data_IF_769956648987
#
_entry.id   IF_769956648987
#
_cell.length_a   1.000
_cell.length_b   1.000
_cell.length_c   1.000
_cell.angle_alpha   90.00
_cell.angle_beta   90.00
_cell.angle_gamma   90.00
#
_symmetry.space_group_name_H-M   'P 1'
#
loop_
_entity.id
_entity.type
_entity.pdbx_description
1 polymer ?
#
# COMPACT_ATOMS: atom_id res chain seq x y z
N UNK A 1 8.75 -17.65 -13.36
CA UNK A 1 7.65 -16.96 -12.81
C UNK A 1 7.73 -16.08 -11.30
N UNK A 2 7.15 -17.69 -10.23
CA UNK A 2 6.75 -16.78 -8.84
C UNK A 2 7.85 -15.91 -8.41
N UNK A 3 9.31 -16.21 -8.59
CA UNK A 3 10.70 -15.63 -8.51
C UNK A 3 10.52 -14.16 -8.60
N UNK A 4 10.33 -13.90 -9.63
CA UNK A 4 10.20 -12.25 -10.71
C UNK A 4 8.98 -11.94 -9.86
N UNK A 5 7.59 -12.79 -9.42
CA UNK A 5 6.88 -11.77 -8.95
C UNK A 5 7.04 -11.60 -7.16
N UNK A 6 8.32 -12.14 -6.44
CA UNK A 6 8.02 -12.35 -5.14
C UNK A 6 9.50 -11.07 -5.38
N UNK A 7 10.35 -10.98 -6.00
CA UNK A 7 11.15 -9.93 -6.58
C UNK A 7 10.71 -8.94 -6.37
N UNK A 8 9.35 -8.33 -6.69
CA UNK A 8 9.16 -7.18 -6.24
C UNK A 8 7.79 -6.70 -5.40
N UNK A 9 8.32 -6.13 -4.57
CA UNK A 9 6.94 -6.40 -3.36
C UNK A 9 5.53 -5.72 -3.39
N UNK A 10 5.52 -4.95 -4.44
CA UNK A 10 4.49 -4.11 -4.71
C UNK A 10 3.14 -5.29 -5.63
N UNK A 11 4.17 -6.03 -6.39
CA UNK A 11 3.03 -6.62 -7.18
C UNK A 11 2.74 -8.32 -6.55
N UNK A 12 3.24 -8.54 -5.78
CA UNK A 12 3.29 -9.92 -4.73
C UNK A 12 2.39 -9.21 -4.10
N UNK A 13 2.12 -8.24 -3.39
CA UNK A 13 1.04 -7.23 -2.35
C UNK A 13 -0.08 -7.27 -3.10
N UNK A 14 -0.25 -6.64 -3.94
CA UNK A 14 -1.39 -6.29 -4.89
C UNK A 14 -2.17 -8.20 -5.16
N UNK A 15 -0.93 -9.16 -5.26
CA UNK A 15 -1.61 -10.35 -6.14
C UNK A 15 -2.18 -11.01 -4.68
N UNK A 16 -1.38 -11.03 -3.57
CA UNK A 16 -2.13 -11.36 -2.47
C UNK A 16 -3.27 -10.60 -1.75
N UNK A 17 -3.78 -9.47 -2.13
CA UNK A 17 -4.80 -8.62 -2.24
C UNK A 17 -5.85 -9.30 -3.02
N UNK A 18 -5.68 -10.28 -3.98
CA UNK A 18 -6.33 -10.95 -5.00
C UNK A 18 -6.40 -9.36 -5.85
N UNK A 19 -5.84 -8.58 -6.29
CA UNK A 19 -5.60 -7.22 -7.58
C UNK A 19 -4.68 -7.40 -8.51
N UNK A 20 -5.16 -7.68 -9.65
CA UNK A 20 -4.14 -7.49 -10.91
C UNK A 20 -3.57 -7.02 -11.15
N UNK A 21 -2.17 -6.25 -11.20
CA UNK A 21 -1.41 -5.40 -11.19
C UNK A 21 -1.56 -5.05 -12.81
N UNK A 22 -1.10 -3.55 -12.89
CA UNK A 22 -1.26 -3.00 -14.35
C UNK A 22 -0.36 -3.58 -15.13
N UNK A 23 1.17 -3.40 -14.61
CA UNK A 23 2.25 -3.56 -15.35
C UNK A 23 3.23 -5.14 -14.85
N UNK A 24 1.77 -5.95 -14.53
CA UNK A 24 2.22 -7.48 -14.24
C UNK A 24 3.28 -8.08 -15.56
N UNK A 25 2.73 -7.61 -16.73
CA UNK A 25 3.70 -8.26 -18.16
C UNK A 25 5.04 -8.06 -17.99
N UNK A 26 5.18 -6.83 -17.71
CA UNK A 26 6.52 -6.41 -17.70
C UNK A 26 7.80 -7.62 -16.94
N UNK A 27 7.34 -8.05 -15.90
CA UNK A 27 8.09 -9.20 -14.98
C UNK A 27 7.99 -10.24 -15.79
N UNK A 28 6.75 -10.90 -16.35
CA UNK A 28 7.02 -12.14 -17.35
C UNK A 28 7.89 -11.95 -18.53
N UNK A 29 7.35 -10.87 -19.32
CA UNK A 29 8.95 -10.49 -20.44
C UNK A 29 10.37 -10.54 -19.82
N UNK A 30 10.61 -10.33 -18.71
CA UNK A 30 12.12 -10.40 -18.26
C UNK A 30 12.18 -11.65 -17.78
N UNK A 31 11.22 -12.77 -17.44
CA UNK A 31 11.64 -14.24 -17.13
C UNK A 31 11.19 -15.24 -18.68
N UNK A 32 10.83 -14.49 -19.62
CA UNK A 32 10.47 -15.31 -20.80
C UNK A 32 9.62 -15.83 -20.84
N UNK A 33 8.70 -15.79 -19.52
CA UNK A 33 7.51 -17.07 -19.71
C UNK A 33 6.27 -16.11 -19.86
N UNK A 34 5.40 -15.37 -20.74
CA UNK A 34 4.37 -14.40 -20.89
C UNK A 34 3.11 -14.81 -20.41
N UNK A 35 2.74 -14.24 -19.66
CA UNK A 35 1.58 -14.52 -19.11
C UNK A 35 0.17 -14.32 -19.63
N UNK A 36 0.08 -13.78 -20.83
CA UNK A 36 -1.09 -13.88 -21.84
C UNK A 36 -0.54 -14.23 -22.82
N UNK A 37 -1.61 -14.86 -23.51
CA UNK A 37 -1.19 -14.69 -25.14
C UNK A 37 -0.27 -14.02 -25.78
N UNK A 38 0.65 -14.06 -26.80
CA UNK A 38 1.37 -13.39 -27.32
C UNK A 38 1.03 -13.18 -29.24
N UNK A 39 1.06 -14.47 -29.45
CA UNK A 39 -0.19 -14.80 -31.20
C UNK A 39 -1.59 -15.28 -31.05
N UNK A 40 -2.55 -14.94 -32.52
CA UNK A 40 -3.61 -15.32 -32.72
C UNK A 40 -3.63 -17.01 -32.09
N UNK A 41 -2.09 -17.71 -32.51
CA UNK A 41 -2.09 -19.12 -32.38
C UNK A 41 -2.09 -20.07 -31.18
N UNK A 42 -1.80 -18.80 -29.91
CA UNK A 42 -1.91 -19.49 -28.72
C UNK A 42 -3.13 -19.79 -28.03
N UNK A 43 -4.08 -19.01 -28.74
CA UNK A 43 -5.38 -19.62 -28.06
C UNK A 43 -6.13 -19.87 -28.85
N UNK A 44 -5.81 -21.18 -28.75
CA UNK A 44 -7.78 -21.94 -29.70
C UNK A 44 -8.78 -21.94 -29.05
N UNK A 45 -10.02 -21.38 -30.25
CA UNK A 45 -11.45 -21.35 -30.16
C UNK A 45 -11.70 -21.44 -31.08
N UNK A 46 -12.92 -22.26 -30.92
CA UNK A 46 -13.99 -22.81 -31.77
C UNK A 46 -15.31 -22.78 -31.39
N UNK A 47 -15.57 -22.18 -32.07
CA UNK A 47 -17.21 -21.62 -32.19
C UNK A 47 -18.33 -22.47 -33.32
N UNK A 48 -19.70 -23.04 -32.84
CA UNK A 48 -20.43 -23.38 -34.50
C UNK A 48 -21.61 -22.47 -34.55
N UNK A 49 -20.86 -21.40 -34.85
CA UNK A 49 -21.40 -20.47 -35.56
C UNK A 49 -20.87 -20.40 -37.01
N UNK A 50 -22.32 -19.87 -37.83
CA UNK A 50 -22.07 -20.14 -38.97
C UNK A 50 -20.44 -18.82 -39.98
N UNK A 51 -19.99 -17.62 -38.84
CA UNK A 51 -18.90 -17.18 -39.09
C UNK A 51 -17.83 -18.24 -39.12
N UNK A 52 -16.86 -17.65 -40.38
CA UNK A 52 -15.82 -17.83 -40.88
C UNK A 52 -14.72 -17.32 -40.08
N UNK A 53 -14.81 -16.48 -39.42
CA UNK A 53 -13.51 -15.24 -38.95
C UNK A 53 -13.34 -16.39 -37.59
N UNK A 54 -11.98 -16.21 -37.42
CA UNK A 54 -11.43 -16.62 -36.03
C UNK A 54 -10.41 -15.48 -35.27
N UNK A 55 -10.69 -14.69 -34.11
CA UNK A 55 -11.76 -14.72 -33.21
C UNK A 55 -13.18 -14.28 -33.58
N UNK A 56 -14.19 -15.34 -33.58
CA UNK A 56 -15.76 -14.59 -34.26
C UNK A 56 -15.99 -13.69 -32.74
N UNK A 57 -17.29 -13.17 -33.32
CA UNK A 57 -17.56 -12.13 -32.53
C UNK A 57 -18.01 -12.98 -31.43
N UNK A 58 -18.45 -13.94 -30.95
CA UNK A 58 -19.31 -14.73 -29.67
C UNK A 58 -17.89 -14.86 -29.18
N UNK A 59 -16.62 -15.51 -29.62
CA UNK A 59 -15.77 -15.66 -29.23
C UNK A 59 -14.56 -14.51 -28.41
N UNK A 60 -14.80 -13.47 -29.29
CA UNK A 60 -14.42 -12.15 -28.80
C UNK A 60 -14.86 -11.93 -27.50
N UNK A 61 -16.40 -12.08 -27.57
CA UNK A 61 -17.20 -11.37 -26.31
C UNK A 61 -16.65 -12.46 -25.04
N UNK A 62 -16.47 -13.68 -25.44
CA UNK A 62 -15.99 -14.67 -24.75
C UNK A 62 -14.66 -14.08 -23.78
N UNK A 63 -13.70 -13.68 -24.60
CA UNK A 63 -12.60 -13.16 -24.09
C UNK A 63 -12.86 -12.17 -23.61
N UNK A 64 -13.63 -10.83 -24.03
CA UNK A 64 -13.98 -9.51 -22.93
C UNK A 64 -14.18 -10.00 -21.28
N UNK A 65 -15.42 -11.09 -21.57
CA UNK A 65 -16.15 -11.34 -20.13
C UNK A 65 -14.71 -12.21 -19.15
N UNK A 66 -13.91 -12.89 -20.13
CA UNK A 66 -12.83 -13.67 -19.57
C UNK A 66 -11.60 -13.00 -18.94
N UNK A 67 -11.29 -11.57 -19.28
CA UNK A 67 -10.73 -10.73 -19.18
C UNK A 67 -11.22 -9.70 -18.10
N UNK A 68 -12.16 -9.47 -17.89
CA UNK A 68 -13.11 -8.82 -17.01
C UNK A 68 -13.17 -10.15 -15.20
N UNK A 69 -12.91 -10.90 -15.85
CA UNK A 69 -12.95 -12.42 -14.64
C UNK A 69 -11.61 -12.19 -14.03
N UNK A 70 -10.31 -11.90 -14.60
CA UNK A 70 -9.44 -11.86 -14.34
C UNK A 70 -8.95 -10.97 -13.62
N UNK A 71 -9.50 -9.63 -14.21
CA UNK A 71 -9.21 -8.27 -13.60
C UNK A 71 -10.02 -8.67 -11.74
N UNK A 72 -11.03 -9.64 -11.75
CA UNK A 72 -11.51 -9.20 -10.57
C UNK A 72 -11.34 -10.53 -9.45
N UNK A 73 -10.63 -11.41 -10.37
CA UNK A 73 -9.99 -12.26 -9.88
C UNK A 73 -8.69 -13.22 -10.17
N UNK A 74 -7.04 -13.03 -10.19
CA UNK A 74 -6.00 -12.65 -10.70
C UNK A 74 -5.57 -14.37 -10.51
N UNK A 75 -5.98 -14.96 -9.37
CA UNK A 75 -6.32 -16.46 -8.61
C UNK A 75 -6.42 -17.55 -10.11
N UNK A 76 -7.34 -17.32 -10.87
CA UNK A 76 -8.44 -17.70 -12.14
C UNK A 76 -7.46 -18.03 -13.20
N UNK A 77 -6.16 -17.19 -13.53
CA UNK A 77 -5.40 -17.52 -14.59
C UNK A 77 -3.99 -18.08 -14.16
N UNK A 78 -3.57 -18.51 -12.67
CA UNK A 78 -3.08 -19.29 -12.19
C UNK A 78 -3.26 -20.64 -12.36
N UNK A 79 -4.99 -20.63 -11.71
CA UNK A 79 -5.88 -21.89 -12.26
C UNK A 79 -5.72 -22.60 -12.96
N UNK A 80 -5.67 -21.81 -14.55
CA UNK A 80 -5.70 -22.40 -15.77
C UNK A 80 -4.11 -22.75 -16.45
N UNK A 81 -3.42 -22.38 -15.52
CA UNK A 81 -1.74 -22.61 -15.55
C UNK A 81 -1.56 -24.06 -14.27
N UNK A 82 -2.67 -24.37 -13.90
CA UNK A 82 -2.63 -25.82 -12.91
C UNK A 82 -1.91 -25.86 -11.47
N UNK A 83 -2.03 -24.21 -11.48
CA UNK A 83 -1.49 -23.89 -9.93
C UNK A 83 -3.02 -23.09 -9.13
N UNK A 84 -3.14 -23.83 -7.99
CA UNK A 84 -4.29 -23.50 -7.07
C UNK A 84 -3.94 -22.11 -6.44
N UNK A 85 -4.65 -20.84 -5.95
CA UNK A 85 -4.57 -20.03 -4.99
C UNK A 85 -3.45 -20.37 -4.04
N UNK A 86 -3.39 -21.46 -3.11
CA UNK A 86 -3.09 -21.43 -1.70
C UNK A 86 -1.47 -21.59 -2.26
N UNK A 87 -1.65 -22.41 -3.21
CA UNK A 87 0.11 -22.97 -3.89
C UNK A 87 0.86 -21.71 -3.74
N UNK A 88 0.07 -20.64 -5.03
CA UNK A 88 0.75 -19.35 -5.47
C UNK A 88 1.07 -18.41 -4.06
N UNK A 89 0.02 -18.27 -3.45
CA UNK A 89 0.00 -17.65 -2.26
C UNK A 89 1.26 -18.25 -0.78
N UNK A 90 0.80 -19.16 -0.80
CA UNK A 90 2.17 -19.90 -0.10
C UNK A 90 3.50 -19.87 -0.30
N UNK A 91 3.77 -20.18 -1.30
CA UNK A 91 5.10 -20.02 -1.96
C UNK A 91 5.27 -18.15 -2.33
N UNK A 92 4.28 -17.49 -2.85
CA UNK A 92 5.13 -15.95 -2.56
C UNK A 92 5.57 -15.37 -1.37
N UNK A 93 4.71 -15.68 -0.58
CA UNK A 93 4.87 -15.51 0.97
C UNK A 93 6.16 -16.57 1.73
N UNK A 94 6.34 -17.20 1.29
CA UNK A 94 8.10 -18.06 1.47
C UNK A 94 9.17 -17.40 1.09
N UNK A 95 8.86 -17.12 -0.49
CA UNK A 95 10.22 -16.45 -1.12
C UNK A 95 10.23 -14.94 -0.62
N UNK A 96 9.34 -14.37 0.11
CA UNK A 96 9.52 -12.87 0.57
C UNK A 96 9.72 -12.65 1.77
N UNK A 97 9.28 -13.74 2.66
CA UNK A 97 9.95 -14.05 3.99
C UNK A 97 11.86 -14.15 3.94
N UNK A 98 12.12 -14.55 2.93
CA UNK A 98 13.50 -15.53 2.74
C UNK A 98 14.52 -13.98 2.14
N UNK A 99 13.87 -12.94 1.17
CA UNK A 99 14.47 -11.95 0.64
C UNK A 99 14.61 -10.52 1.38
N UNK A 100 14.51 -10.63 2.64
CA UNK A 100 14.88 -9.03 3.42
C UNK A 100 14.73 -9.93 4.74
N UNK A 101 15.86 -9.77 5.17
CA UNK A 101 15.61 -9.93 7.06
C UNK A 101 14.92 -8.67 7.85
N UNK A 102 12.86 -9.07 7.58
CA UNK A 102 12.68 -7.87 8.14
C UNK A 102 12.83 -8.27 9.32
N UNK A 103 13.84 -6.57 9.78
CA UNK A 103 13.52 -6.26 10.84
C UNK A 103 12.53 -6.43 11.81
N UNK A 104 12.13 -7.52 12.64
CA UNK A 104 11.53 -7.98 13.49
C UNK A 104 10.20 -7.27 13.24
N UNK A 105 9.36 -7.25 12.52
CA UNK A 105 8.06 -7.15 11.98
C UNK A 105 7.15 -7.41 13.88
N UNK A 106 6.75 -6.61 14.47
CA UNK A 106 6.04 -6.75 15.65
C UNK A 106 5.08 -7.73 15.34
N UNK A 107 5.00 -8.59 15.95
CA UNK A 107 4.26 -9.86 15.61
C UNK A 107 2.42 -9.63 15.50
N UNK A 108 2.15 -10.72 14.10
CA UNK A 108 0.74 -10.15 13.39
C UNK A 108 0.21 -9.92 14.97
N UNK A 109 -0.26 -8.89 14.90
CA UNK A 109 -1.88 -8.13 15.95
C UNK A 109 -2.26 -9.39 15.79
N UNK A 110 -2.94 -10.50 16.96
CA UNK A 110 -3.38 -10.97 17.28
C UNK A 110 -4.59 -10.44 18.29
N UNK A 111 -5.28 -10.26 17.85
CA UNK A 111 -6.81 -9.41 19.15
C UNK A 111 -6.21 -10.21 20.20
N UNK A 112 -6.40 -11.75 20.08
CA UNK A 112 -6.17 -12.55 21.49
C UNK A 112 -5.29 -12.52 22.39
N UNK A 113 -3.92 -11.82 21.93
CA UNK A 113 -2.52 -11.45 22.25
C UNK A 113 -2.73 -10.69 23.24
N UNK A 114 -3.83 -9.97 23.40
CA UNK A 114 -4.07 -8.36 24.37
C UNK A 114 -5.31 -9.29 25.63
N UNK A 115 -3.67 -9.39 27.22
CA UNK A 115 -4.63 -9.11 27.78
C UNK A 115 -5.57 -8.44 28.27
N UNK A 116 -6.48 -9.13 28.27
CA UNK A 116 -8.15 -8.25 28.88
C UNK A 116 -7.78 -8.05 30.33
N UNK A 117 -7.21 -6.74 30.50
CA UNK A 117 -7.09 -6.34 31.87
C UNK A 117 -8.87 -6.09 32.21
N UNK A 118 -8.79 -6.53 33.27
CA UNK A 118 -10.72 -6.16 33.98
C UNK A 118 -10.75 -5.02 33.60
N UNK A 119 -11.46 -3.74 32.84
CA UNK A 119 -11.76 -2.85 32.94
C UNK A 119 -13.01 -2.53 33.11
N UNK A 120 -13.26 -1.63 34.27
CA UNK A 120 -14.83 -1.63 34.95
C UNK A 120 -15.98 -1.18 33.93
N UNK A 121 -17.24 -1.71 33.61
CA UNK A 121 -17.82 -1.26 32.65
C UNK A 121 -18.33 0.33 32.15
N UNK A 122 -18.12 0.92 30.86
CA UNK A 122 -18.58 1.82 30.78
C UNK A 122 -19.46 2.96 31.29
N UNK A 123 -20.72 2.15 31.58
CA UNK A 123 -21.75 3.08 32.40
C UNK A 123 -21.57 3.65 34.09
N UNK A 124 -20.16 2.45 34.46
CA UNK A 124 -19.84 2.59 36.30
C UNK A 124 -18.62 3.72 35.84
N UNK A 125 -18.04 4.16 34.62
CA UNK A 125 -16.63 5.09 34.53
C UNK A 125 -16.77 6.41 33.77
N UNK A 126 -18.05 6.54 33.48
CA UNK A 126 -18.87 7.63 32.58
C UNK A 126 -18.49 8.69 33.37
N UNK A 127 -18.47 8.96 34.89
CA UNK A 127 -18.05 10.28 35.65
C UNK A 127 -17.26 10.37 35.78
N UNK A 128 -15.80 9.59 35.51
CA UNK A 128 -14.40 9.68 35.00
C UNK A 128 -14.06 9.03 33.66
N UNK A 129 -14.86 9.80 32.77
CA UNK A 129 -14.65 9.31 31.03
C UNK A 129 -14.05 10.58 30.57
N UNK A 130 -14.07 11.66 31.06
CA UNK A 130 -13.40 12.84 30.16
C UNK A 130 -12.07 12.71 31.50
N UNK A 131 -12.02 11.73 32.46
CA UNK A 131 -11.01 11.81 33.75
C UNK A 131 -9.40 12.60 33.23
N UNK A 132 -9.57 12.70 34.65
CA UNK A 132 -7.90 13.57 35.04
C UNK A 132 -6.85 13.47 34.61
N UNK A 133 -6.03 14.37 34.18
CA UNK A 133 -5.08 14.66 33.46
C UNK A 133 -3.82 14.01 34.35
N UNK A 134 -4.17 13.62 35.40
CA UNK A 134 -3.85 12.77 36.87
C UNK A 134 -3.00 10.87 36.13
N UNK A 135 -4.23 10.06 35.46
CA UNK A 135 -3.94 9.54 34.54
C UNK A 135 -3.26 9.37 33.36
N UNK A 136 -2.67 10.53 32.77
CA UNK A 136 -1.61 10.79 31.91
C UNK A 136 -0.50 11.70 32.73
N UNK A 137 -0.44 11.41 33.82
CA UNK A 137 0.71 12.06 34.52
C UNK A 137 1.67 10.24 34.18
N UNK A 138 1.79 9.34 34.13
CA UNK A 138 2.54 8.48 33.90
C UNK A 138 2.44 8.22 32.04
N UNK A 139 1.73 9.12 30.56
CA UNK A 139 2.23 9.20 29.90
C UNK A 139 3.35 9.98 29.29
N UNK A 140 4.23 9.36 28.94
CA UNK A 140 5.45 10.42 28.81
C UNK A 140 4.94 10.33 26.94
N UNK A 141 4.78 11.56 26.08
CA UNK A 141 5.18 11.82 25.30
C UNK A 141 6.57 11.93 24.47
N UNK A 142 7.14 11.24 23.38
CA UNK A 142 8.37 11.53 23.02
C UNK A 142 8.05 11.83 22.08
N UNK A 143 8.81 13.43 21.36
CA UNK A 143 8.71 14.27 19.84
C UNK A 143 9.83 14.21 19.80
N UNK A 144 10.08 13.80 18.80
CA UNK A 144 11.25 13.23 17.94
C UNK A 144 11.19 13.47 16.67
N UNK A 145 12.63 14.09 16.10
CA UNK A 145 12.18 13.91 14.15
C UNK A 145 12.40 12.79 13.46
N UNK A 146 10.78 12.78 13.09
CA UNK A 146 10.94 11.11 11.76
C UNK A 146 12.16 10.66 11.63
N UNK A 147 12.45 9.22 11.76
CA UNK A 147 13.83 8.71 11.13
C UNK A 147 13.82 8.45 10.06
N UNK A 148 12.88 8.88 9.24
CA UNK A 148 12.40 8.98 7.65
C UNK A 148 11.89 9.69 7.06
N UNK A 149 12.99 10.75 6.56
CA UNK A 149 12.73 11.75 5.59
C UNK A 149 11.33 11.31 5.02
N UNK A 150 10.13 12.28 5.08
CA UNK A 150 8.97 12.23 4.15
C UNK A 150 8.10 10.92 3.94
N UNK A 151 8.07 10.37 5.59
CA UNK A 151 7.55 8.70 5.93
C UNK A 151 5.98 8.97 5.18
N UNK A 152 5.61 10.50 5.28
CA UNK A 152 4.12 10.08 5.36
C UNK A 152 3.88 10.07 3.45
N UNK A 153 4.70 10.87 2.72
CA UNK A 153 4.65 11.05 1.28
C UNK A 153 5.06 9.54 0.74
N UNK A 154 6.06 8.82 1.22
CA UNK A 154 6.74 7.59 1.04
C UNK A 154 5.54 6.58 0.40
N UNK A 155 4.77 6.56 2.12
CA UNK A 155 3.64 5.45 2.36
C UNK A 155 2.04 6.19 1.52
N UNK A 156 2.07 7.13 1.29
CA UNK A 156 0.74 7.80 0.90
C UNK A 156 0.84 7.97 -0.49
N UNK A 157 2.03 8.00 -1.01
CA UNK A 157 2.67 8.36 -2.67
C UNK A 157 1.85 9.93 -2.79
N UNK A 158 2.05 10.19 -3.88
CA UNK A 158 1.51 11.44 -4.43
C UNK A 158 0.25 11.21 -5.19
N UNK A 159 -0.20 12.70 -5.06
CA UNK A 159 -1.75 12.33 -5.52
C UNK A 159 -1.21 12.41 -7.12
N UNK A 160 -2.54 11.97 -7.95
CA UNK A 160 -2.20 11.90 -9.62
C UNK A 160 -3.08 13.28 -10.35
N UNK A 161 -3.56 14.21 -9.36
CA UNK A 161 -4.19 15.66 -9.83
C UNK A 161 -3.13 16.12 -9.92
N UNK A 162 -1.71 16.13 -9.66
CA UNK A 162 -1.08 17.25 -9.22
C UNK A 162 0.40 16.78 -10.31
N UNK A 163 0.90 17.41 -10.80
CA UNK A 163 2.99 17.77 -11.54
C UNK A 163 3.28 16.71 -10.35
N UNK A 164 3.77 15.28 -10.54
CA UNK A 164 4.25 14.60 -9.20
C UNK A 164 5.49 14.78 -8.67
N UNK A 165 6.26 15.18 -10.17
CA UNK A 165 7.60 16.50 -9.77
C UNK A 165 7.79 17.32 -8.88
N UNK A 166 6.87 18.21 -9.42
CA UNK A 166 6.90 19.70 -9.13
C UNK A 166 6.70 19.53 -7.37
N UNK A 167 5.12 18.88 -7.09
CA UNK A 167 4.79 18.92 -5.67
C UNK A 167 6.01 17.76 -4.80
N UNK A 168 6.60 16.64 -5.36
CA UNK A 168 7.68 16.48 -4.68
C UNK A 168 8.89 17.60 -4.20
N UNK A 169 9.40 18.15 -5.23
CA UNK A 169 10.33 19.17 -5.04
C UNK A 169 9.95 20.29 -3.45
N UNK A 170 8.47 20.52 -3.92
CA UNK A 170 7.78 21.50 -2.80
C UNK A 170 8.01 20.62 -1.65
N UNK A 171 7.63 19.86 -1.52
CA UNK A 171 7.45 18.97 -0.26
C UNK A 171 8.87 18.54 0.60
N UNK A 172 9.77 18.15 -0.19
CA UNK A 172 11.00 17.95 0.51
C UNK A 172 11.89 18.98 0.90
N UNK A 173 11.38 20.19 0.20
CA UNK A 173 11.48 21.99 0.76
C UNK A 173 10.89 22.45 2.38
N UNK A 174 9.54 21.82 2.01
CA UNK A 174 8.91 22.45 3.14
C UNK A 174 9.00 21.37 4.44
N UNK A 175 9.17 20.21 4.74
CA UNK A 175 8.71 19.16 5.02
C UNK A 175 10.04 19.20 6.56
N UNK A 176 11.33 19.57 6.06
CA UNK A 176 12.13 19.73 6.84
C UNK A 176 11.52 21.62 7.48
N UNK A 177 11.84 22.00 7.30
CA UNK A 177 11.38 23.51 7.77
C UNK A 177 10.28 23.40 9.23
N UNK A 178 9.42 22.79 8.32
CA UNK A 178 8.18 22.46 9.21
C UNK A 178 8.32 21.35 10.54
N UNK A 179 9.01 20.64 10.28
CA UNK A 179 9.65 19.56 11.28
C UNK A 179 10.43 20.03 12.32
N UNK A 180 11.62 21.66 12.05
CA UNK A 180 12.47 21.78 12.63
C UNK A 180 11.57 23.24 13.64
N UNK A 181 10.37 23.50 12.76
CA UNK A 181 9.73 24.70 13.33
C UNK A 181 8.81 23.64 14.63
N UNK A 182 7.99 22.65 14.02
CA UNK A 182 7.41 22.00 15.36
C UNK A 182 8.17 21.24 16.38
N UNK A 183 9.34 21.01 16.50
CA UNK A 183 10.02 21.07 17.23
C UNK A 183 10.53 22.14 17.98
N UNK A 184 10.69 23.07 17.51
CA UNK A 184 11.12 24.51 18.27
C UNK A 184 9.99 24.84 19.35
N UNK A 185 8.62 24.60 18.65
CA UNK A 185 7.30 24.66 19.38
C UNK A 185 7.04 23.83 20.54
N UNK A 186 7.30 22.73 19.98
CA UNK A 186 6.64 21.08 21.28
C UNK A 186 7.84 21.92 22.23
N UNK A 187 9.34 22.05 22.44
CA UNK A 187 10.30 22.42 23.02
C UNK A 187 10.23 23.85 23.84
N UNK A 188 9.56 24.94 23.16
CA UNK A 188 9.35 26.30 23.39
C UNK A 188 8.43 26.36 25.24
N UNK A 189 9.45 26.48 25.98
CA UNK A 189 8.70 27.23 27.55
C UNK A 189 7.11 28.10 26.91
N UNK A 190 6.05 27.31 26.89
CA UNK A 190 4.91 28.11 26.58
C UNK A 190 4.48 29.29 27.75
N UNK A 191 4.39 30.86 27.29
CA UNK A 191 4.13 31.95 28.17
C UNK A 191 2.63 32.12 27.84
N UNK A 192 1.59 31.44 28.08
CA UNK A 192 0.47 31.64 27.82
C UNK A 192 0.04 33.40 27.81
N UNK A 193 0.43 34.12 28.05
CA UNK A 193 -0.02 35.58 27.47
C UNK A 193 0.55 36.01 26.37
N UNK A 194 1.07 35.38 25.78
CA UNK A 194 1.66 35.90 24.31
C UNK A 194 0.79 35.84 23.11
N UNK A 195 0.39 36.24 22.17
CA UNK A 195 -0.36 35.51 20.78
C UNK A 195 0.72 34.97 19.99
N UNK A 196 0.16 34.31 19.56
CA UNK A 196 1.22 33.50 18.35
C UNK A 196 1.52 34.81 17.17
N UNK A 197 2.68 35.00 17.31
CA UNK A 197 3.19 36.04 16.49
C UNK A 197 3.68 34.81 15.01
N UNK A 198 2.50 35.08 13.78
CA UNK A 198 2.59 34.26 12.84
C UNK A 198 4.22 34.98 11.91
N UNK A 199 5.57 33.90 11.98
CA UNK A 199 6.34 33.56 10.99
C UNK A 199 5.81 34.22 9.89
N UNK A 200 6.94 35.43 9.04
CA UNK A 200 6.72 35.36 7.87
C UNK A 200 6.95 34.61 7.10
N UNK A 201 6.14 33.72 5.93
CA UNK A 201 6.57 32.64 4.88
C UNK A 201 6.63 33.94 3.69
N UNK A 202 8.02 33.91 3.96
CA UNK A 202 9.26 34.29 3.31
C UNK A 202 9.21 33.33 2.02
N UNK A 203 7.90 32.45 1.32
CA UNK A 203 8.18 32.24 -0.27
C UNK A 203 8.83 33.10 -1.05
N UNK A 204 10.57 32.99 -0.50
CA UNK A 204 11.32 33.49 -2.29
C UNK A 204 10.88 33.27 -3.20
N UNK A 205 9.71 33.48 -3.91
CA UNK A 205 9.49 33.95 -5.57
C UNK A 205 10.98 34.66 -6.33
N UNK A 206 11.33 33.23 -6.88
CA UNK A 206 12.43 33.69 -7.74
C UNK A 206 12.21 32.86 -9.18
N UNK A 207 12.85 33.63 -10.13
CA UNK A 207 11.92 33.42 -11.62
C UNK A 207 12.20 32.11 -12.49
#
# INVERSE_FOLDING_TARGET
MLEALAGQAIYAAQLLNGEMPDDIESIFNVVKVPLFPESRGDLGSECSCPDWANPCKHVAAVYYLLGERFDADPFLLFTLRGRNKEQIAAELRKRRASGTPVSEAPAPFTPDAIAVEPVAPLTESLGQYWGSARALAAFSVQIAEPPVALALLKRVGLPDFIEREYLRIQLERIYPAITEYALAVAFSEHNPEGEPEEPPLQIKDQP
#
